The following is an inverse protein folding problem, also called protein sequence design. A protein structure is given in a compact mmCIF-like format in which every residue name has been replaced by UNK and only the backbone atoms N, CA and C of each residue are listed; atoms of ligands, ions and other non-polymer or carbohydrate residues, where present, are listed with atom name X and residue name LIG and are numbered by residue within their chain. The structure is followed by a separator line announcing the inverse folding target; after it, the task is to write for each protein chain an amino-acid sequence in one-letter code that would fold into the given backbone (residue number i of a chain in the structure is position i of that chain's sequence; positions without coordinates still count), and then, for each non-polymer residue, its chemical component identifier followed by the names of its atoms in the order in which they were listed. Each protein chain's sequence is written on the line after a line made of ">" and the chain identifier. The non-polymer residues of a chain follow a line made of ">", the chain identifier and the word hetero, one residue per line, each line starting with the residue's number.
data_IF_388771267118
#
_entry.id   IF_388771267118
#
_cell.length_a   1.000
_cell.length_b   1.000
_cell.length_c   1.000
_cell.angle_alpha   90.00
_cell.angle_beta   90.00
_cell.angle_gamma   90.00
#
_symmetry.space_group_name_H-M   'P 1'
#
loop_
_entity.id
_entity.type
_entity.pdbx_description
1 polymer ?
#
# COMPACT_ATOMS: atom_id res chain seq x y z
N UNK A 1 -0.09 -25.91 12.37
CA UNK A 1 -0.22 -24.31 13.42
C UNK A 1 0.01 -24.79 14.73
N UNK A 2 -0.32 -25.78 15.35
CA UNK A 2 0.29 -26.02 16.49
C UNK A 2 1.46 -26.81 16.89
N UNK A 3 2.10 -27.40 16.11
CA UNK A 3 3.08 -28.15 16.03
C UNK A 3 4.59 -27.41 16.01
N UNK A 4 4.71 -26.09 15.57
CA UNK A 4 6.17 -24.91 15.60
C UNK A 4 5.41 -24.16 17.12
N UNK A 5 4.46 -24.11 17.69
CA UNK A 5 4.65 -23.54 18.94
C UNK A 5 4.66 -21.69 18.55
N UNK A 6 5.06 -21.13 17.40
CA UNK A 6 5.11 -20.07 16.82
C UNK A 6 3.57 -19.04 16.50
N UNK A 7 3.46 -17.84 16.88
CA UNK A 7 2.01 -17.09 16.70
C UNK A 7 2.46 -17.13 15.10
N UNK A 8 1.18 -17.17 14.52
CA UNK A 8 0.62 -17.33 13.00
C UNK A 8 0.09 -15.62 13.02
N UNK A 9 0.68 -14.95 11.84
CA UNK A 9 -0.21 -13.93 10.98
C UNK A 9 -1.12 -14.54 9.83
N UNK A 10 -2.09 -14.79 9.92
CA UNK A 10 -2.83 -14.74 9.09
C UNK A 10 -3.49 -13.72 7.92
N UNK A 11 -2.30 -13.71 6.64
CA UNK A 11 -2.87 -12.88 5.45
C UNK A 11 -4.26 -12.91 5.01
N UNK A 12 -4.96 -12.07 5.25
CA UNK A 12 -6.52 -12.04 4.55
C UNK A 12 -6.47 -11.17 3.21
N UNK A 13 -6.85 -11.49 2.57
CA UNK A 13 -7.17 -11.15 1.03
C UNK A 13 -8.82 -10.75 0.86
N UNK A 14 -9.16 -9.64 0.52
CA UNK A 14 -10.52 -9.37 -0.23
C UNK A 14 -10.99 -9.53 -1.63
N UNK A 15 -9.73 -10.23 -2.24
CA UNK A 15 -9.85 -10.54 -3.62
C UNK A 15 -10.95 -12.43 -3.73
N UNK A 16 -11.87 -11.68 -4.66
CA UNK A 16 -12.83 -12.98 -5.23
C UNK A 16 -13.45 -13.19 -3.65
N UNK A 17 -13.73 -12.21 -2.80
CA UNK A 17 -14.39 -12.30 -1.27
C UNK A 17 -15.75 -10.98 -1.12
N UNK A 18 -16.19 -11.73 -0.85
CA UNK A 18 -17.60 -10.58 -0.03
C UNK A 18 -17.75 -10.83 1.89
N UNK A 19 -18.70 -9.97 1.87
CA UNK A 19 -18.98 -10.18 3.45
C UNK A 19 -19.16 -11.60 4.27
N UNK A 20 -19.94 -12.47 3.34
CA UNK A 20 -20.43 -13.75 4.13
C UNK A 20 -19.07 -14.65 4.53
N UNK A 21 -18.13 -15.03 3.37
CA UNK A 21 -16.43 -15.56 3.08
C UNK A 21 -16.16 -14.87 3.85
N UNK A 22 -16.06 -13.71 4.12
CA UNK A 22 -14.77 -13.03 5.30
C UNK A 22 -15.50 -13.31 7.09
N UNK A 23 -16.72 -13.28 6.94
CA UNK A 23 -17.14 -13.44 8.46
C UNK A 23 -16.91 -15.17 9.03
N UNK A 24 -17.28 -16.02 7.64
CA UNK A 24 -16.80 -17.54 7.97
C UNK A 24 -15.60 -17.53 8.43
N UNK A 25 -14.61 -16.97 7.11
CA UNK A 25 -12.77 -17.23 7.32
C UNK A 25 -12.83 -16.45 8.58
N UNK A 26 -12.80 -15.37 9.40
CA UNK A 26 -12.62 -15.23 10.89
C UNK A 26 -13.37 -16.01 11.72
N UNK A 27 -14.44 -16.41 12.03
CA UNK A 27 -14.93 -17.32 12.49
C UNK A 27 -14.14 -18.69 12.81
N UNK A 28 -13.98 -19.27 11.28
CA UNK A 28 -12.89 -20.38 11.39
C UNK A 28 -11.46 -20.49 12.23
N UNK A 29 -11.06 -19.21 11.31
CA UNK A 29 -9.33 -18.34 12.30
C UNK A 29 -9.82 -18.51 13.54
N UNK A 30 -10.69 -18.06 14.30
CA UNK A 30 -10.90 -18.11 15.39
C UNK A 30 -10.81 -19.43 16.55
N UNK A 31 -11.80 -20.16 15.83
CA UNK A 31 -12.09 -21.64 16.09
C UNK A 31 -10.64 -22.27 16.01
N UNK A 32 -9.39 -21.72 14.89
CA UNK A 32 -8.23 -22.78 15.15
C UNK A 32 -7.40 -21.94 15.97
N UNK A 33 -7.43 -20.67 17.10
CA UNK A 33 -6.30 -20.00 17.73
C UNK A 33 -5.91 -19.29 17.19
N UNK A 34 -6.04 -18.88 15.66
CA UNK A 34 -5.49 -17.59 15.07
C UNK A 34 -5.89 -16.77 15.75
N UNK A 35 -5.23 -15.63 16.13
CA UNK A 35 -5.78 -14.17 17.05
C UNK A 35 -4.79 -13.24 16.31
N UNK A 36 -3.87 -13.09 14.89
CA UNK A 36 -3.06 -12.27 14.37
C UNK A 36 -3.45 -12.35 13.16
N UNK A 37 -4.28 -11.01 12.53
CA UNK A 37 -4.40 -10.79 10.78
C UNK A 37 -3.76 -9.80 10.30
N UNK A 38 -3.03 -10.01 8.77
CA UNK A 38 -2.83 -9.10 7.94
C UNK A 38 -4.04 -8.71 7.20
N UNK A 39 -4.39 -7.97 7.16
CA UNK A 39 -5.59 -7.48 6.40
C UNK A 39 -5.06 -7.09 4.85
N UNK A 40 -5.89 -6.92 3.59
CA UNK A 40 -5.13 -6.77 2.49
C UNK A 40 -6.59 -6.65 1.31
N UNK A 41 -6.49 -5.27 0.64
CA UNK A 41 -7.74 -5.97 -0.47
C UNK A 41 -7.66 -6.82 -1.77
N UNK A 42 -5.84 -6.86 -2.01
CA UNK A 42 -5.70 -7.42 -2.85
C UNK A 42 -5.35 -7.07 -3.90
N UNK A 43 -3.92 -8.41 -5.02
CA UNK A 43 -3.78 -7.33 -6.09
C UNK A 43 -4.89 -7.58 -7.14
N UNK A 44 -4.34 -7.24 -8.72
CA UNK A 44 -5.40 -7.70 -9.93
C UNK A 44 -5.52 -8.93 -9.73
N UNK A 45 -7.13 -9.44 -10.09
CA UNK A 45 -7.17 -10.79 -10.12
C UNK A 45 -7.07 -11.00 -12.37
N UNK A 46 -6.39 -12.06 -12.55
CA UNK A 46 -6.55 -12.56 -13.80
C UNK A 46 -7.91 -12.87 -14.59
N UNK A 47 -8.71 -12.82 -13.59
CA UNK A 47 -10.18 -13.42 -13.93
C UNK A 47 -11.19 -11.91 -14.39
N UNK A 48 -10.30 -10.89 -14.88
CA UNK A 48 -10.75 -10.10 -15.29
C UNK A 48 -11.30 -10.02 -16.74
N UNK A 49 -12.61 -9.90 -16.89
CA UNK A 49 -12.89 -9.87 -18.44
C UNK A 49 -12.58 -8.47 -19.24
N UNK A 50 -11.86 -8.72 -20.55
CA UNK A 50 -11.84 -7.45 -20.91
C UNK A 50 -13.23 -7.33 -22.45
N UNK A 51 -13.39 -5.95 -22.24
CA UNK A 51 -14.59 -5.54 -23.22
C UNK A 51 -13.64 -5.85 -24.79
N UNK A 52 -14.53 -6.55 -25.13
CA UNK A 52 -14.17 -7.24 -26.93
C UNK A 52 -13.91 -5.38 -27.47
N UNK A 53 -13.10 -5.29 -28.69
CA UNK A 53 -12.37 -4.35 -29.38
C UNK A 53 -11.91 -3.61 -28.43
N UNK A 54 -11.70 -3.01 -26.83
CA UNK A 54 -11.58 -2.06 -26.42
C UNK A 54 -10.13 -2.18 -25.50
N UNK A 55 -9.64 -3.85 -24.58
CA UNK A 55 -8.87 -3.83 -24.00
C UNK A 55 -8.96 -3.60 -22.40
N UNK A 56 -10.54 -2.84 -22.00
CA UNK A 56 -10.55 -1.59 -21.34
C UNK A 56 -11.29 -3.35 -20.17
N UNK A 57 -10.78 -3.14 -18.84
CA UNK A 57 -10.86 -4.39 -17.98
C UNK A 57 -12.37 -4.03 -17.46
N UNK A 58 -13.32 -5.08 -17.25
CA UNK A 58 -14.54 -5.32 -16.89
C UNK A 58 -14.59 -5.61 -15.27
N UNK A 59 -15.29 -5.27 -14.46
CA UNK A 59 -15.43 -5.82 -13.30
C UNK A 59 -15.70 -7.49 -13.07
N UNK A 60 -14.60 -7.93 -12.26
CA UNK A 60 -14.74 -8.85 -11.81
C UNK A 60 -15.88 -9.49 -10.94
N UNK A 61 -16.54 -10.63 -11.48
CA UNK A 61 -18.32 -10.53 -10.48
C UNK A 61 -17.87 -11.38 -9.05
N UNK A 62 -17.03 -11.49 -8.45
CA UNK A 62 -16.67 -12.48 -7.56
C UNK A 62 -16.41 -11.22 -6.41
N UNK A 63 -15.70 -9.82 -7.04
CA UNK A 63 -15.31 -8.73 -6.61
C UNK A 63 -14.37 -9.08 -5.65
N UNK A 64 -14.33 -7.56 -4.87
CA UNK A 64 -13.39 -7.11 -4.57
C UNK A 64 -13.62 -6.52 -2.73
N UNK A 65 -13.54 -7.33 -1.62
CA UNK A 65 -13.89 -6.62 -0.28
C UNK A 65 -12.86 -5.63 -0.23
N UNK A 66 -12.86 -4.76 0.74
CA UNK A 66 -11.93 -3.69 0.34
C UNK A 66 -11.34 -4.02 2.22
N UNK A 67 -9.86 -3.83 2.58
CA UNK A 67 -9.17 -4.10 3.26
C UNK A 67 -9.86 -3.56 4.59
N UNK A 68 -10.48 -1.89 4.00
CA UNK A 68 -11.47 -1.62 5.48
C UNK A 68 -12.64 -1.91 5.69
N UNK A 69 -13.27 -2.87 5.02
CA UNK A 69 -14.41 -3.60 5.90
C UNK A 69 -13.95 -4.89 5.85
N UNK A 70 -12.84 -5.24 5.56
CA UNK A 70 -12.44 -6.82 6.27
C UNK A 70 -12.06 -6.08 7.75
N UNK A 71 -11.37 -5.16 8.16
CA UNK A 71 -10.88 -4.07 9.29
C UNK A 71 -12.28 -4.20 10.38
N UNK A 72 -13.20 -3.39 9.83
CA UNK A 72 -14.37 -3.65 10.31
C UNK A 72 -15.18 -4.74 11.09
N UNK A 73 -15.20 -5.68 9.76
CA UNK A 73 -15.80 -7.26 10.16
C UNK A 73 -15.12 -7.79 11.28
N UNK A 74 -13.37 -7.85 10.80
CA UNK A 74 -12.56 -8.42 12.16
C UNK A 74 -13.19 -7.80 13.40
N UNK A 75 -13.06 -6.23 13.44
CA UNK A 75 -13.11 -5.88 15.03
C UNK A 75 -14.86 -5.97 15.47
N UNK A 76 -15.93 -6.45 14.79
CA UNK A 76 -16.99 -6.91 15.04
C UNK A 76 -17.03 -8.27 15.48
N UNK A 77 -16.33 -9.29 15.01
CA UNK A 77 -16.24 -10.19 15.32
C UNK A 77 -14.85 -10.99 16.60
N UNK A 78 -14.28 -9.82 17.09
CA UNK A 78 -13.00 -9.90 18.41
C UNK A 78 -12.54 -10.45 18.22
N UNK A 79 -11.51 -10.38 19.25
CA UNK A 79 -10.66 -11.50 19.36
C UNK A 79 -9.06 -11.69 18.20
N UNK A 80 -9.15 -10.40 17.62
CA UNK A 80 -8.01 -10.58 17.01
C UNK A 80 -6.96 -9.32 17.35
N UNK A 81 -5.93 -9.21 17.16
CA UNK A 81 -4.53 -8.33 16.55
C UNK A 81 -4.79 -8.28 15.30
N UNK A 82 -5.13 -7.02 14.81
CA UNK A 82 -5.04 -6.70 13.20
C UNK A 82 -4.36 -5.62 12.44
N UNK A 83 -3.34 -6.45 12.08
CA UNK A 83 -2.75 -5.11 11.11
C UNK A 83 -3.18 -4.99 9.77
N UNK A 84 -2.68 -4.00 8.67
CA UNK A 84 -3.56 -3.47 7.84
C UNK A 84 -1.73 -3.14 6.74
N UNK A 85 -1.79 -3.21 5.84
CA UNK A 85 -1.03 -2.93 4.52
C UNK A 85 -1.15 -1.26 4.36
N UNK A 86 0.28 -0.73 4.04
CA UNK A 86 0.37 -0.04 3.41
C UNK A 86 1.59 0.34 2.26
N UNK A 87 1.30 0.89 0.86
CA UNK A 87 2.79 0.34 0.05
C UNK A 87 2.96 2.27 0.08
N UNK A 88 4.12 2.59 0.26
CA UNK A 88 5.29 3.58 0.70
C UNK A 88 6.05 4.16 -0.53
N UNK A 89 5.72 2.63 -1.66
CA UNK A 89 6.59 3.01 -2.80
C UNK A 89 5.60 3.36 -3.95
N UNK A 90 5.17 5.28 -3.56
CA UNK A 90 4.69 5.53 -4.65
C UNK A 90 6.08 6.75 -5.30
N UNK A 91 5.55 7.09 -6.58
CA UNK A 91 6.38 8.14 -6.65
C UNK A 91 5.92 9.38 -7.35
N UNK A 92 4.30 9.42 -7.58
CA UNK A 92 3.44 10.47 -8.04
C UNK A 92 3.05 11.14 -6.53
N UNK A 93 3.20 12.39 -5.98
CA UNK A 93 2.27 13.23 -5.83
C UNK A 93 1.17 12.83 -5.19
N UNK A 94 0.19 12.61 -6.00
CA UNK A 94 -1.48 12.26 -6.00
C UNK A 94 -1.08 10.41 -5.03
N UNK A 95 -0.25 9.65 -5.58
CA UNK A 95 -0.49 7.96 -5.02
C UNK A 95 0.34 8.24 -3.85
N UNK A 96 1.36 8.73 -3.66
CA UNK A 96 1.89 8.71 -2.18
C UNK A 96 1.28 9.59 -0.88
N UNK A 97 0.15 10.49 -1.29
CA UNK A 97 -0.76 10.88 0.10
C UNK A 97 -2.02 10.19 0.16
N UNK A 98 -2.10 9.34 -1.33
CA UNK A 98 -3.36 8.82 -1.02
C UNK A 98 -2.91 7.40 -0.53
N UNK A 99 -2.19 6.87 -0.86
CA UNK A 99 -1.39 5.45 0.48
C UNK A 99 -1.62 5.89 2.04
N UNK A 100 -1.09 7.60 2.22
CA UNK A 100 -1.25 7.72 3.54
C UNK A 100 -2.53 8.03 3.85
N UNK A 101 -3.33 8.86 3.28
CA UNK A 101 -4.14 9.33 3.69
C UNK A 101 -5.35 7.78 4.36
N UNK A 102 -5.11 6.66 2.95
CA UNK A 102 -5.57 4.94 3.48
C UNK A 102 -5.22 4.59 4.58
N UNK A 103 -4.13 4.89 4.97
CA UNK A 103 -3.11 4.26 5.75
C UNK A 103 -3.45 4.75 7.28
N UNK A 104 -4.13 6.37 7.47
CA UNK A 104 -4.64 7.22 8.57
C UNK A 104 -6.23 6.70 8.60
N UNK A 105 -6.59 6.52 7.53
CA UNK A 105 -8.11 5.60 7.55
C UNK A 105 -8.06 4.59 7.73
N UNK A 106 -6.97 3.05 8.43
CA UNK A 106 -6.84 1.74 8.18
C UNK A 106 -7.04 2.25 9.52
N UNK A 107 -5.66 2.93 10.26
CA UNK A 107 -6.00 3.06 11.68
C UNK A 107 -6.78 3.22 12.67
N UNK A 108 -7.58 4.59 11.98
CA UNK A 108 -8.60 5.05 12.35
C UNK A 108 -10.22 4.03 12.78
N UNK A 109 -9.98 3.14 11.55
CA UNK A 109 -11.21 2.10 11.58
C UNK A 109 -10.93 0.60 12.61
N UNK A 110 -9.47 1.05 13.22
CA UNK A 110 -9.32 0.01 14.08
C UNK A 110 -7.88 -0.90 14.10
N UNK A 111 -7.23 -0.49 13.06
CA UNK A 111 -5.69 -0.95 12.50
C UNK A 111 -4.77 -1.44 14.04
N UNK A 112 -4.43 -2.10 14.61
CA UNK A 112 -3.37 -2.46 15.81
C UNK A 112 -2.02 -2.04 15.29
N UNK A 113 -1.60 -2.18 13.89
CA UNK A 113 -0.35 -2.15 13.33
C UNK A 113 -0.58 -2.61 12.06
N UNK A 114 0.81 -1.29 11.31
CA UNK A 114 0.93 -1.38 9.79
C UNK A 114 2.44 -2.24 9.43
N UNK A 115 1.62 -2.72 8.24
CA UNK A 115 2.77 -3.41 7.71
C UNK A 115 3.21 -2.73 6.15
N UNK A 116 4.38 -1.94 5.82
CA UNK A 116 4.74 -1.71 4.59
C UNK A 116 4.48 -2.97 3.34
N UNK A 117 4.57 -2.71 2.03
CA UNK A 117 4.50 -3.03 1.24
C UNK A 117 6.02 -3.54 0.83
N UNK A 118 6.22 -4.40 -0.10
CA UNK A 118 7.95 -4.34 -0.20
C UNK A 118 8.42 -3.61 -1.80
N UNK A 119 9.81 -3.37 -0.74
CA UNK A 119 10.51 -2.58 -1.60
C UNK A 119 12.14 -2.15 -1.35
N UNK A 120 13.01 -1.74 -2.18
CA UNK A 120 13.92 -1.31 -1.81
C UNK A 120 14.77 0.18 -1.64
N UNK A 121 13.40 1.54 -1.97
CA UNK A 121 14.15 2.30 -1.65
C UNK A 121 14.01 3.19 -0.23
N UNK A 122 15.06 3.35 0.66
CA UNK A 122 14.99 4.00 1.99
C UNK A 122 14.72 4.94 2.10
N UNK A 123 14.49 5.72 1.39
CA UNK A 123 13.49 6.99 1.18
C UNK A 123 12.61 6.99 1.73
N UNK A 124 11.77 6.36 1.16
CA UNK A 124 10.14 5.91 1.04
C UNK A 124 10.16 5.33 2.20
N UNK A 125 10.71 4.42 2.87
CA UNK A 125 10.47 4.50 4.18
C UNK A 125 11.18 5.24 5.32
N UNK A 126 12.07 5.74 5.38
CA UNK A 126 12.07 7.44 6.11
C UNK A 126 10.92 7.91 6.30
N UNK A 127 10.89 8.96 4.58
CA UNK A 127 9.40 9.17 4.54
C UNK A 127 8.15 8.98 5.01
N UNK A 128 7.91 7.45 5.02
CA UNK A 128 6.57 7.18 6.14
C UNK A 128 6.96 7.43 7.26
N UNK A 129 7.94 6.84 8.20
CA UNK A 129 8.56 7.81 9.05
C UNK A 129 8.27 8.92 9.72
N UNK A 130 8.43 9.92 8.57
CA UNK A 130 8.67 11.48 8.73
C UNK A 130 7.08 11.44 8.98
N UNK A 131 6.46 11.60 7.69
CA UNK A 131 4.85 11.28 7.66
C UNK A 131 3.88 11.28 8.94
N UNK A 132 4.24 9.76 9.45
CA UNK A 132 3.60 9.35 10.58
C UNK A 132 4.01 10.76 12.20
N UNK A 133 5.42 11.20 12.34
CA UNK A 133 6.08 11.58 13.13
C UNK A 133 5.52 13.09 12.95
N UNK A 134 5.40 13.95 11.94
CA UNK A 134 4.94 14.99 11.59
C UNK A 134 3.21 14.94 12.06
N UNK A 135 2.54 13.98 11.68
CA UNK A 135 1.37 13.67 12.33
C UNK A 135 0.66 13.67 13.85
N UNK A 136 2.01 13.71 14.63
CA UNK A 136 2.03 12.60 16.29
C UNK A 136 1.64 11.73 16.42
N UNK A 137 1.53 10.31 15.26
CA UNK A 137 1.50 9.57 15.39
C UNK A 137 2.07 8.59 15.14
N UNK A 138 2.35 7.77 16.15
CA UNK A 138 3.07 6.05 16.24
C UNK A 138 2.47 5.23 16.43
N UNK A 139 1.96 4.29 15.43
CA UNK A 139 1.25 3.09 15.29
C UNK A 139 2.59 2.66 15.21
N UNK A 140 2.26 0.92 15.49
CA UNK A 140 3.50 0.10 15.43
C UNK A 140 3.81 -0.17 13.84
N UNK A 141 4.71 -0.08 13.20
CA UNK A 141 4.54 -0.24 11.58
C UNK A 141 6.02 -1.27 11.36
N UNK A 142 5.81 -2.05 10.78
CA UNK A 142 6.66 -3.09 10.15
C UNK A 142 7.48 -3.01 8.64
N UNK A 143 8.49 -3.04 8.97
CA UNK A 143 8.80 -2.97 7.33
C UNK A 143 8.80 -4.54 6.43
N UNK A 144 8.39 -4.48 5.33
CA UNK A 144 8.14 -5.97 4.83
C UNK A 144 9.40 -5.89 3.79
N UNK A 145 10.32 -6.22 3.67
CA UNK A 145 11.41 -6.58 3.11
C UNK A 145 11.68 -8.18 2.57
N UNK A 146 12.28 -8.03 0.77
CA UNK A 146 11.88 -9.08 -0.16
C UNK A 146 13.14 -9.31 -0.53
N UNK A 147 13.30 -10.96 0.06
CA UNK A 147 13.86 -12.15 -1.02
C UNK A 147 13.95 -12.62 -2.20
N UNK A 148 13.90 -12.60 -3.27
CA UNK A 148 13.90 -12.91 -4.41
C UNK A 148 14.01 -14.55 -4.90
N UNK A 149 13.53 -15.22 -5.27
CA UNK A 149 13.62 -16.13 -5.72
C UNK A 149 14.68 -16.20 -7.50
N UNK A 150 15.73 -16.69 -7.38
CA UNK A 150 16.42 -16.88 -8.52
C UNK A 150 16.04 -16.71 -9.76
N UNK A 151 14.79 -17.30 -10.26
CA UNK A 151 13.47 -17.68 -10.97
C UNK A 151 12.83 -16.36 -11.03
N UNK A 152 12.81 -15.23 -9.72
CA UNK A 152 11.78 -14.47 -9.97
C UNK A 152 13.11 -13.00 -10.64
N UNK A 153 13.89 -13.24 -10.12
CA UNK A 153 15.39 -12.45 -10.36
C UNK A 153 15.58 -12.58 -12.29
N UNK A 154 15.53 -13.86 -12.55
CA UNK A 154 16.08 -13.73 -14.01
C UNK A 154 14.37 -13.43 -14.74
N UNK A 155 13.56 -13.48 -14.03
CA UNK A 155 12.12 -13.32 -15.25
C UNK A 155 11.97 -11.69 -14.58
N UNK A 156 12.48 -10.88 -13.95
CA UNK A 156 12.45 -9.79 -13.17
C UNK A 156 12.49 -8.71 -14.74
N UNK A 157 11.19 -7.98 -14.95
CA UNK A 157 11.61 -6.50 -15.94
C UNK A 157 12.19 -5.57 -15.00
N UNK A 158 11.35 -4.98 -14.58
CA UNK A 158 11.22 -3.55 -13.53
C UNK A 158 9.78 -3.67 -12.86
N UNK A 159 9.00 -4.96 -12.22
CA UNK A 159 8.17 -4.90 -11.29
C UNK A 159 8.23 -6.41 -11.12
N UNK A 160 8.09 -7.20 -9.91
CA UNK A 160 7.90 -8.06 -9.40
C UNK A 160 7.06 -8.57 -9.21
N UNK A 161 5.74 -8.11 -8.39
CA UNK A 161 4.38 -8.53 -8.86
C UNK A 161 3.72 -6.69 -8.32
N UNK A 162 2.47 -6.46 -8.40
CA UNK A 162 1.64 -5.21 -8.69
C UNK A 162 2.31 -4.34 -7.49
N UNK A 163 2.67 -2.97 -7.54
CA UNK A 163 3.35 -2.31 -6.74
C UNK A 163 4.36 -2.55 -5.97
N UNK A 164 5.39 -3.54 -6.54
CA UNK A 164 6.68 -3.75 -6.09
C UNK A 164 7.36 -3.46 -7.38
N UNK A 165 8.08 -2.08 -7.87
CA UNK A 165 8.78 -1.68 -8.96
C UNK A 165 10.35 -1.65 -8.31
N UNK A 166 11.19 -2.03 -9.46
CA UNK A 166 12.58 -2.40 -9.63
C UNK A 166 12.99 -1.04 -10.56
N UNK A 167 13.91 0.13 -10.53
CA UNK A 167 14.94 0.91 -11.44
C UNK A 167 15.29 -0.30 -12.19
N UNK A 168 15.50 0.31 -13.83
CA UNK A 168 16.49 -0.47 -14.74
C UNK A 168 17.94 -1.39 -13.74
N UNK A 169 18.50 -0.08 -13.55
CA UNK A 169 19.66 -0.50 -13.44
C UNK A 169 19.82 -1.10 -12.31
N UNK A 170 18.64 -1.30 -11.04
CA UNK A 170 18.81 -2.70 -9.88
C UNK A 170 18.60 -3.88 -10.64
N UNK A 171 17.35 -3.81 -11.44
CA UNK A 171 17.11 -5.45 -12.04
C UNK A 171 18.42 -5.97 -12.92
N UNK A 172 19.07 -4.93 -12.98
CA UNK A 172 20.37 -5.70 -13.87
C UNK A 172 21.27 -6.17 -13.00
N UNK A 173 21.75 -5.39 -12.30
CA UNK A 173 22.38 -5.58 -10.84
C UNK A 173 22.16 -6.61 -10.15
N UNK A 174 20.97 -7.21 -9.97
CA UNK A 174 20.06 -8.25 -9.26
C UNK A 174 20.26 -9.59 -10.56
N UNK A 175 20.20 -9.30 -11.55
CA UNK A 175 20.63 -9.70 -12.61
C UNK A 175 21.94 -11.00 -12.46
N UNK A 176 22.81 -10.39 -13.05
CA UNK A 176 24.16 -10.11 -12.66
C UNK A 176 24.65 -11.01 -11.67
N UNK A 177 24.16 -10.53 -10.36
CA UNK A 177 24.55 -10.84 -9.08
C UNK A 177 24.55 -12.36 -8.72
N UNK A 178 23.20 -12.92 -9.66
CA UNK A 178 22.58 -14.36 -9.78
C UNK A 178 22.62 -15.17 -10.81
N UNK A 179 23.78 -14.86 -11.58
CA UNK A 179 24.24 -15.47 -12.73
C UNK A 179 24.29 -17.02 -13.14
N UNK A 180 24.92 -17.39 -11.50
CA UNK A 180 26.40 -18.80 -11.73
C UNK A 180 24.94 -19.59 -10.87
N UNK A 181 24.43 -19.29 -9.63
CA UNK A 181 23.81 -20.48 -9.34
C UNK A 181 22.76 -19.98 -7.68
N UNK A 182 21.80 -20.35 -6.82
CA UNK A 182 21.06 -20.14 -6.43
C UNK A 182 21.76 -19.91 -5.01
N UNK A 183 22.53 -19.88 -4.93
CA UNK A 183 23.47 -20.20 -3.82
C UNK A 183 24.29 -18.93 -3.75
N UNK A 184 24.80 -18.44 -4.59
CA UNK A 184 25.39 -17.02 -4.94
C UNK A 184 24.30 -15.60 -5.32
N UNK A 185 23.00 -16.39 -5.65
CA UNK A 185 22.48 -15.25 -5.74
C UNK A 185 21.68 -14.85 -4.12
N UNK A 186 21.70 -16.08 -3.24
CA UNK A 186 21.51 -16.05 -1.94
C UNK A 186 22.49 -14.77 -1.42
N UNK A 187 23.43 -15.68 -1.45
CA UNK A 187 24.65 -14.64 -0.79
C UNK A 187 24.64 -12.62 -1.25
N UNK A 188 24.51 -13.07 -2.41
CA UNK A 188 24.72 -11.44 -3.31
C UNK A 188 23.35 -10.66 -2.26
N UNK A 189 22.25 -11.39 -2.06
CA UNK A 189 20.94 -10.54 -1.59
C UNK A 189 21.01 -10.58 -0.01
N UNK A 190 22.02 -11.53 0.71
CA UNK A 190 21.83 -11.28 2.16
C UNK A 190 22.69 -10.17 2.73
N UNK A 191 23.67 -9.78 2.34
CA UNK A 191 24.13 -8.00 2.69
C UNK A 191 22.79 -6.93 2.48
N UNK A 192 22.35 -7.43 1.34
CA UNK A 192 21.31 -5.86 1.08
C UNK A 192 20.44 -5.83 2.30
N UNK A 193 19.75 -7.23 2.29
CA UNK A 193 18.88 -7.32 3.52
C UNK A 193 19.41 -6.66 4.64
N UNK A 194 20.24 -7.33 5.19
CA UNK A 194 20.82 -6.92 6.98
C UNK A 194 20.85 -5.33 6.46
N UNK A 195 21.44 -4.46 5.63
CA UNK A 195 21.26 -3.51 5.59
C UNK A 195 20.15 -2.52 5.81
N UNK A 196 19.30 -3.24 4.56
CA UNK A 196 17.83 -2.96 5.22
C UNK A 196 17.05 -2.82 6.20
N UNK A 197 17.34 -4.38 7.10
CA UNK A 197 17.06 -4.36 8.54
C UNK A 197 17.46 -3.10 9.36
N UNK A 198 18.65 -2.97 9.21
CA UNK A 198 19.49 -2.24 10.06
C UNK A 198 18.96 -0.93 9.93
N UNK A 199 18.86 -0.68 8.74
CA UNK A 199 18.50 0.79 8.57
C UNK A 199 16.89 0.78 8.78
N UNK A 200 16.07 0.11 8.74
CA UNK A 200 14.42 0.09 9.52
C UNK A 200 14.81 0.16 10.89
N UNK A 201 15.39 -0.80 11.51
CA UNK A 201 15.74 -0.35 13.21
C UNK A 201 16.19 1.06 13.39
N UNK A 202 16.60 1.70 12.69
CA UNK A 202 17.44 3.29 13.02
C UNK A 202 16.51 4.22 12.96
N UNK A 203 15.76 4.10 11.64
CA UNK A 203 15.12 4.58 10.99
C UNK A 203 13.21 4.46 12.46
N UNK A 204 13.22 3.55 13.27
CA UNK A 204 12.16 3.74 13.76
C UNK A 204 11.08 2.77 13.98
N UNK A 205 11.41 1.40 12.69
CA UNK A 205 10.31 0.88 12.70
C UNK A 205 10.59 -0.70 13.96
N UNK A 206 8.99 -0.87 13.96
CA UNK A 206 8.84 -1.65 14.98
C UNK A 206 9.72 -3.21 14.65
N UNK A 207 9.82 -3.57 13.50
CA UNK A 207 10.37 -4.45 13.37
C UNK A 207 10.23 -4.89 11.87
N UNK A 208 11.21 -6.14 10.99
CA UNK A 208 10.91 -6.81 9.85
C UNK A 208 10.46 -7.65 9.67
N UNK A 209 9.55 -7.94 8.33
CA UNK A 209 8.86 -9.05 7.99
C UNK A 209 9.65 -9.52 6.40
N UNK A 210 10.38 -10.40 6.60
CA UNK A 210 11.05 -11.27 5.50
C UNK A 210 9.94 -12.22 4.84
N UNK A 211 9.91 -11.53 3.55
CA UNK A 211 9.06 -12.41 2.49
C UNK A 211 10.24 -12.98 1.65
N UNK A 212 10.10 -14.38 1.47
CA UNK A 212 10.62 -15.20 0.16
C UNK A 212 11.57 -16.57 1.02
N UNK A 213 11.28 -16.78 2.38
CA UNK A 213 12.25 -17.47 3.11
C UNK A 213 10.85 -18.77 2.99
N UNK A 214 11.56 -19.96 2.26
CA UNK A 214 10.62 -21.31 1.96
C UNK A 214 11.55 -22.86 3.01
N UNK A 215 12.29 -22.44 3.43
CA UNK A 215 13.15 -23.16 4.11
C UNK A 215 14.14 -23.18 5.42
N UNK A 216 14.69 -24.27 6.27
CA UNK A 216 15.03 -23.71 7.34
C UNK A 216 16.87 -23.24 7.00
N UNK A 217 17.33 -23.39 6.22
CA UNK A 217 18.57 -23.24 5.84
C UNK A 217 18.66 -21.59 5.24
N UNK A 218 17.73 -21.80 4.43
CA UNK A 218 17.48 -20.29 4.20
C UNK A 218 17.50 -19.07 5.27
N UNK A 219 16.39 -19.63 6.53
CA UNK A 219 16.14 -19.25 7.45
C UNK A 219 17.10 -18.78 8.21
N UNK A 220 18.24 -19.48 8.29
CA UNK A 220 18.89 -19.44 9.26
C UNK A 220 20.35 -18.69 8.86
N UNK A 221 20.41 -18.44 7.42
CA UNK A 221 21.52 -18.02 7.17
C UNK A 221 20.90 -16.20 6.81
N UNK A 222 19.72 -15.92 6.48
CA UNK A 222 18.93 -14.92 6.83
C UNK A 222 18.73 -13.83 8.33
N UNK A 223 18.37 -15.03 9.07
CA UNK A 223 18.56 -14.61 10.69
C UNK A 223 20.29 -14.23 11.04
N UNK A 224 20.52 -14.90 10.96
CA UNK A 224 22.53 -14.54 11.12
C UNK A 224 22.84 -13.29 10.46
N UNK A 225 22.42 -13.48 9.32
CA UNK A 225 22.97 -12.01 8.89
C UNK A 225 22.54 -10.64 8.98
N UNK A 226 21.08 -10.54 9.14
CA UNK A 226 20.29 -9.90 9.87
C UNK A 226 20.54 -9.35 11.14
N UNK A 227 21.08 -10.39 12.44
CA UNK A 227 21.48 -10.26 13.47
C UNK A 227 23.05 -9.23 13.44
N UNK A 228 24.27 -10.10 12.77
CA UNK A 228 25.41 -9.68 12.48
C UNK A 228 25.13 -8.06 12.00
N UNK A 229 24.40 -7.57 11.38
CA UNK A 229 23.95 -5.42 11.06
C UNK A 229 23.11 -5.28 11.87
N UNK A 230 22.65 -5.44 12.67
CA UNK A 230 22.02 -5.28 13.92
C UNK A 230 22.58 -4.62 14.66
N UNK A 231 23.57 -5.73 15.25
CA UNK A 231 24.96 -5.60 16.35
C UNK A 231 26.17 -4.91 15.63
N UNK A 232 26.51 -4.71 14.14
CA UNK A 232 27.85 -3.96 13.74
C UNK A 232 27.40 -2.18 13.49
N UNK A 233 25.90 -2.12 13.31
CA UNK A 233 25.65 -0.90 12.67
C UNK A 233 24.80 -0.03 13.64
N UNK A 234 25.05 0.29 14.40
CA UNK A 234 23.90 0.87 15.60
C UNK A 234 23.72 2.35 15.37
N UNK A 235 24.43 2.81 14.61
CA UNK A 235 24.30 4.63 14.65
C UNK A 235 23.79 4.91 12.80
N UNK A 236 23.01 5.71 12.66
CA UNK A 236 22.54 6.50 11.21
C UNK A 236 23.13 6.67 10.36
N UNK A 237 24.42 7.12 11.13
CA UNK A 237 25.23 7.58 9.78
C UNK A 237 26.16 6.50 9.52
N UNK A 238 26.60 5.36 10.09
CA UNK A 238 27.29 4.16 10.00
C UNK A 238 26.74 3.57 8.97
N UNK A 239 25.24 3.56 8.96
CA UNK A 239 24.46 3.06 8.37
C UNK A 239 24.34 3.60 7.04
N UNK A 240 24.16 4.75 6.83
CA UNK A 240 24.03 5.87 5.98
C UNK A 240 25.92 5.40 5.12
N UNK A 241 26.32 5.74 5.48
CA UNK A 241 27.86 5.14 5.03
C UNK A 241 28.17 4.00 4.60
N UNK A 242 27.27 3.14 4.83
CA UNK A 242 27.47 1.22 4.93
C UNK A 242 26.52 1.19 3.63
N UNK A 243 24.86 1.85 3.46
CA UNK A 243 23.87 2.16 2.41
C UNK A 243 24.82 2.38 1.25
N UNK A 244 25.25 3.14 1.17
CA UNK A 244 26.33 4.27 0.01
C UNK A 244 27.34 3.52 -0.41
N UNK A 245 28.51 2.78 0.14
CA UNK A 245 29.37 1.95 -0.44
C UNK A 245 29.07 1.27 -0.58
N UNK A 246 28.14 0.48 -0.34
CA UNK A 246 27.64 -1.25 -0.57
C UNK A 246 27.16 -1.10 -2.30
N UNK A 247 26.00 0.35 -2.31
CA UNK A 247 25.35 0.56 -3.48
C UNK A 247 25.61 1.12 -5.08
N UNK A 248 26.75 2.16 -4.09
CA UNK A 248 27.41 3.09 -5.34
C UNK A 248 26.58 4.36 -5.63
N UNK A 249 26.54 4.57 -6.58
CA UNK A 249 25.47 5.44 -7.03
C UNK A 249 24.47 4.56 -8.00
N UNK A 250 24.21 3.74 -7.34
CA UNK A 250 22.87 2.99 -7.74
C UNK A 250 21.61 4.24 -7.33
N UNK A 251 20.50 4.22 -8.11
CA UNK A 251 19.40 5.27 -7.59
C UNK A 251 17.84 4.03 -7.61
N UNK A 252 17.39 4.00 -6.61
CA UNK A 252 15.97 3.30 -6.29
C UNK A 252 14.71 3.70 -6.48
N UNK A 253 14.96 5.04 -7.34
CA UNK A 253 13.69 5.47 -7.78
C UNK A 253 13.40 4.69 -9.58
N UNK A 254 12.36 4.31 -9.71
CA UNK A 254 11.85 3.94 -10.90
C UNK A 254 11.55 4.27 -11.78
N UNK A 255 11.19 5.84 -11.64
CA UNK A 255 10.95 6.85 -12.79
C UNK A 255 11.85 8.22 -12.31
N UNK A 256 11.64 8.62 -13.64
CA UNK A 256 12.59 10.18 -13.44
C UNK A 256 11.70 11.26 -12.58
N UNK A 257 12.26 11.92 -12.01
CA UNK A 257 11.77 12.74 -11.25
C UNK A 257 10.70 12.39 -10.11
N UNK A 258 10.96 11.21 -9.21
CA UNK A 258 10.36 10.54 -8.29
C UNK A 258 10.07 12.01 -7.25
N UNK A 259 8.38 11.43 -6.63
CA UNK A 259 8.11 12.40 -5.70
C UNK A 259 8.59 11.69 -4.32
N UNK A 260 8.83 12.79 -4.02
CA UNK A 260 8.79 12.61 -1.86
C UNK A 260 8.54 13.58 -1.24
N UNK A 261 7.45 13.25 -0.60
CA UNK A 261 6.91 13.86 0.70
C UNK A 261 7.83 15.01 1.45
N UNK A 262 9.30 14.88 1.11
CA UNK A 262 10.50 15.42 2.09
C UNK A 262 11.22 15.56 1.42
N UNK A 263 11.92 16.95 1.58
CA UNK A 263 13.44 17.07 1.01
C UNK A 263 14.37 16.82 2.14
N UNK A 264 16.02 16.50 2.25
CA UNK A 264 16.32 15.67 2.88
C UNK A 264 16.77 15.33 3.16
N UNK A 265 15.86 13.80 2.64
CA UNK A 265 15.74 12.23 2.85
C UNK A 265 17.36 11.44 2.78
N UNK A 266 17.33 10.55 3.79
CA UNK A 266 19.24 10.02 3.50
C UNK A 266 19.97 10.95 3.80
N UNK A 267 20.08 11.76 4.59
CA UNK A 267 21.03 13.10 4.95
C UNK A 267 21.84 12.84 6.15
N UNK A 268 23.11 12.94 6.64
CA UNK A 268 23.39 12.93 7.84
C UNK A 268 22.91 13.67 8.62
N UNK A 269 22.85 12.99 10.29
CA UNK A 269 21.97 13.53 11.08
C UNK A 269 20.41 13.60 11.26
N UNK A 270 19.85 13.00 10.21
CA UNK A 270 18.20 13.51 9.62
C UNK A 270 17.53 11.70 9.95
N UNK A 271 18.37 11.41 11.01
CA UNK A 271 17.57 9.57 11.47
C UNK A 271 16.07 9.92 11.92
N UNK A 272 15.37 10.94 12.33
CA UNK A 272 14.38 11.48 12.68
C UNK A 272 13.73 12.95 12.34
N UNK A 273 12.23 12.93 12.48
CA UNK A 273 11.74 14.28 11.40
C UNK A 273 12.50 15.31 12.35
N UNK A 274 12.37 15.15 13.61
CA UNK A 274 12.85 16.22 15.07
C UNK A 274 14.68 16.50 14.67
N UNK A 275 15.12 15.43 14.21
CA UNK A 275 16.41 15.52 14.38
C UNK A 275 17.34 16.94 13.07
N UNK A 276 16.07 17.31 12.15
CA UNK A 276 16.27 18.05 11.29
C UNK A 276 15.37 19.04 11.00
N UNK A 277 15.35 20.23 10.59
CA UNK A 277 14.21 21.21 10.00
C UNK A 277 14.07 20.40 8.55
N UNK A 278 13.25 19.21 8.76
CA UNK A 278 12.48 18.83 7.57
C UNK A 278 11.66 19.52 6.36
N UNK A 279 12.02 19.64 5.40
CA UNK A 279 11.38 20.51 4.12
C UNK A 279 10.28 20.36 3.40
N UNK A 280 8.85 20.08 4.05
CA UNK A 280 8.05 19.29 3.02
C UNK A 280 7.75 19.43 1.46
N UNK A 281 7.79 18.58 0.59
CA UNK A 281 7.53 18.84 -0.60
C UNK A 281 6.14 19.57 -0.82
N UNK A 282 5.95 20.08 -1.97
CA UNK A 282 4.86 20.72 -1.94
C UNK A 282 3.64 20.08 -2.30
N UNK A 283 2.40 20.44 -1.99
CA UNK A 283 0.67 19.39 -1.62
C UNK A 283 0.14 20.64 -2.74
N UNK A 284 0.59 20.66 -3.92
CA UNK A 284 -0.20 21.12 -5.19
C UNK A 284 -0.89 20.10 -6.33
N UNK A 285 -1.92 19.40 -5.78
CA UNK A 285 -2.55 18.62 -6.53
C UNK A 285 -3.21 19.07 -7.59
N UNK A 286 -3.12 18.38 -8.93
CA UNK A 286 -3.92 18.48 -10.09
C UNK A 286 -5.16 19.18 -9.52
N UNK A 287 -5.93 20.32 -10.72
CA UNK A 287 -7.14 20.66 -10.31
C UNK A 287 -8.37 19.83 -11.12
N UNK A 288 -9.25 19.75 -10.27
CA UNK A 288 -10.74 18.76 -11.27
C UNK A 288 -10.98 19.02 -12.29
N UNK A 289 -11.12 18.17 -13.10
CA UNK A 289 -12.05 18.51 -13.98
C UNK A 289 -13.42 18.93 -14.10
N UNK A 290 -14.18 19.86 -14.88
CA UNK A 290 -15.02 20.68 -14.73
C UNK A 290 -16.13 19.80 -14.61
N UNK A 291 -16.47 18.69 -15.26
CA UNK A 291 -17.10 17.48 -14.68
C UNK A 291 -17.53 16.90 -13.39
N UNK A 292 -16.51 16.77 -13.24
CA UNK A 292 -16.61 16.31 -11.66
C UNK A 292 -16.51 17.09 -10.77
N UNK A 293 -15.95 18.32 -10.82
CA UNK A 293 -16.49 19.67 -9.59
C UNK A 293 -17.74 19.95 -9.58
N UNK A 294 -18.28 19.56 -10.71
CA UNK A 294 -20.26 19.62 -10.66
C UNK A 294 -20.53 18.62 -10.30
N UNK A 295 -20.29 17.58 -10.62
CA UNK A 295 -20.97 16.50 -10.45
C UNK A 295 -21.06 16.46 -8.58
N UNK A 296 -19.81 16.64 -8.27
CA UNK A 296 -19.31 16.52 -6.62
C UNK A 296 -19.93 17.72 -5.83
N UNK A 297 -20.58 18.62 -6.51
CA UNK A 297 -21.15 19.81 -6.01
C UNK A 297 -23.18 19.45 -6.51
N UNK A 298 -23.39 19.44 -7.09
CA UNK A 298 -24.87 18.62 -8.00
C UNK A 298 -25.30 17.47 -6.85
N UNK A 299 -24.78 16.62 -7.27
CA UNK A 299 -25.16 15.30 -6.32
C UNK A 299 -25.74 15.26 -5.26
N UNK A 300 -24.92 15.82 -4.04
CA UNK A 300 -24.86 15.99 -2.64
C UNK A 300 -26.66 16.80 -2.19
N UNK A 301 -26.62 17.88 -3.18
CA UNK A 301 -27.98 18.78 -3.03
C UNK A 301 -29.51 17.70 -3.65
N UNK A 302 -29.14 16.44 -4.89
CA UNK A 302 -29.74 15.82 -5.28
C UNK A 302 -30.24 14.63 -4.42
N UNK A 303 -29.06 13.94 -3.56
CA UNK A 303 -29.49 12.65 -2.79
C UNK A 303 -29.80 12.88 -1.11
N UNK A 304 -28.80 14.11 -0.87
CA UNK A 304 -29.16 13.93 0.91
C UNK A 304 -29.92 14.99 1.08
N UNK A 305 -30.43 16.03 0.23
CA UNK A 305 -31.45 17.01 0.77
C UNK A 305 -32.67 16.13 0.28
N UNK A 306 -34.19 16.61 1.25
CA UNK A 306 -35.45 15.88 0.22
C UNK A 306 -35.68 16.89 -0.67
N UNK A 307 -34.72 16.16 -2.01
CA UNK A 307 -35.37 16.14 -3.41
C UNK A 307 -36.70 15.30 -3.99
N UNK A 308 -37.38 16.00 -4.91
CA UNK A 308 -38.69 15.52 -4.88
C UNK A 308 -37.82 14.26 -5.63
N UNK A 309 -39.12 12.64 -5.16
CA UNK A 309 -38.84 11.49 -5.42
C UNK A 309 -38.25 11.63 -7.09
N UNK A 310 -39.14 11.74 -7.68
CA UNK A 310 -38.79 11.45 -9.24
C UNK A 310 -37.52 12.03 -9.74
N UNK A 311 -36.72 13.22 -9.04
CA UNK A 311 -35.24 13.71 -9.64
C UNK A 311 -34.42 12.17 -8.86
N UNK A 312 -34.33 11.66 -7.81
CA UNK A 312 -33.95 11.26 -7.42
C UNK A 312 -33.93 9.36 -8.64
N UNK A 313 -35.08 9.33 -8.58
CA UNK A 313 -35.21 7.96 -9.21
C UNK A 313 -34.61 8.11 -11.43
N UNK A 314 -34.93 9.39 -11.61
CA UNK A 314 -34.46 10.12 -12.63
C UNK A 314 -32.95 9.92 -12.43
N UNK A 315 -32.26 10.52 -11.78
CA UNK A 315 -30.77 9.96 -11.39
C UNK A 315 -30.59 8.50 -11.40
N UNK A 316 -31.07 7.43 -10.04
CA UNK A 316 -30.74 6.62 -10.81
C UNK A 316 -31.12 5.69 -11.59
N UNK A 317 -31.96 6.20 -12.45
CA UNK A 317 -32.22 5.77 -14.03
C UNK A 317 -31.15 6.07 -15.17
N UNK A 318 -30.56 7.08 -15.00
CA UNK A 318 -29.92 8.03 -15.82
C UNK A 318 -28.51 7.53 -15.52
N UNK A 319 -27.95 6.92 -14.30
CA UNK A 319 -26.86 6.34 -13.76
C UNK A 319 -26.87 5.45 -13.86
N UNK A 320 -27.67 4.84 -15.09
CA UNK A 320 -27.98 2.98 -15.50
C UNK A 320 -26.92 2.26 -15.19
N UNK A 321 -26.59 1.75 -14.38
CA UNK A 321 -25.53 1.00 -13.72
C UNK A 321 -25.46 0.18 -12.20
N UNK A 322 -26.15 -0.43 -12.09
CA UNK A 322 -25.68 -1.81 -11.70
C UNK A 322 -24.33 -1.17 -9.83
N UNK A 323 -25.11 -0.61 -9.51
CA UNK A 323 -24.26 -0.52 -7.61
C UNK A 323 -25.66 -0.25 -7.07
N UNK A 324 -26.38 -0.63 -6.03
CA UNK A 324 -27.29 -0.19 -5.49
C UNK A 324 -26.33 0.71 -4.43
N UNK A 325 -26.16 1.90 -4.82
CA UNK A 325 -25.38 2.64 -4.25
C UNK A 325 -25.41 3.49 -3.32
N UNK A 326 -25.96 2.50 -1.94
CA UNK A 326 -25.50 3.55 -0.57
C UNK A 326 -24.97 4.69 -0.73
N UNK A 327 -25.90 5.80 -0.38
CA UNK A 327 -25.97 7.04 -0.29
C UNK A 327 -23.77 7.81 0.25
N UNK A 328 -24.08 7.10 1.24
CA UNK A 328 -22.60 6.54 1.97
C UNK A 328 -21.01 6.52 1.19
N UNK A 329 -21.71 5.03 0.30
CA UNK A 329 -20.65 4.75 -0.48
C UNK A 329 -20.45 5.75 -1.88
N UNK A 330 -21.23 6.65 -1.99
CA UNK A 330 -20.98 7.96 -2.89
C UNK A 330 -20.36 9.17 -2.26
N UNK A 331 -20.62 9.36 -0.69
CA UNK A 331 -20.00 10.34 -0.30
C UNK A 331 -18.97 10.03 -0.11
N UNK A 332 -18.06 8.97 0.40
CA UNK A 332 -16.73 8.88 0.37
C UNK A 332 -16.09 8.93 -1.12
N UNK A 333 -16.34 8.74 -1.86
CA UNK A 333 -15.71 9.16 -3.62
C UNK A 333 -15.84 10.71 -3.70
N UNK A 334 -16.51 11.98 -3.18
CA UNK A 334 -17.00 12.54 -3.54
C UNK A 334 -18.35 12.49 -4.82
N UNK A 335 -18.59 11.78 -4.50
CA UNK A 335 -20.15 11.44 -6.00
C UNK A 335 -19.45 10.98 -6.90
N UNK A 336 -18.24 11.08 -7.28
CA UNK A 336 -17.64 10.39 -8.43
C UNK A 336 -17.79 9.09 -8.64
N UNK A 337 -18.49 8.41 -9.72
CA UNK A 337 -18.71 6.78 -10.21
C UNK A 337 -17.72 6.05 -9.96
N UNK A 338 -17.68 4.79 -9.17
CA UNK A 338 -16.73 3.89 -8.73
C UNK A 338 -16.95 3.13 -9.87
N UNK A 339 -17.14 3.04 -10.97
CA UNK A 339 -16.69 2.24 -11.44
C UNK A 339 -15.63 2.74 -12.82
N UNK A 340 -15.04 3.90 -12.09
CA UNK A 340 -13.89 4.13 -12.47
C UNK A 340 -12.83 3.46 -12.18
N UNK A 341 -12.99 2.78 -10.95
CA UNK A 341 -11.97 1.99 -10.82
C UNK A 341 -12.40 0.53 -10.93
N UNK A 342 -11.57 -0.34 -11.64
CA UNK A 342 -11.66 -1.72 -12.26
C UNK A 342 -11.97 -2.77 -11.11
N UNK A 343 -11.64 -2.49 -9.78
CA UNK A 343 -11.83 -2.97 -8.85
C UNK A 343 -12.82 -2.26 -7.69
N UNK A 344 -13.90 -1.51 -8.30
CA UNK A 344 -14.57 -1.12 -7.77
C UNK A 344 -14.35 -0.88 -6.33
N UNK A 345 -13.63 -0.19 -5.97
CA UNK A 345 -13.18 0.31 -4.54
C UNK A 345 -13.76 1.91 -4.45
N UNK A 346 -14.20 2.27 -3.00
CA UNK A 346 -14.36 3.13 -2.06
C UNK A 346 -13.70 4.10 -0.95
N UNK A 347 -12.58 3.10 -0.43
CA UNK A 347 -12.64 3.81 0.84
C UNK A 347 -10.83 4.49 0.53
N UNK A 348 -10.14 4.45 -0.97
CA UNK A 348 -8.85 4.74 -1.25
C UNK A 348 -8.19 3.54 -2.02
N UNK A 349 -7.26 3.94 -2.72
CA UNK A 349 -6.31 3.15 -4.10
C UNK A 349 -6.16 1.85 -3.50
N UNK A 350 -5.87 0.54 -4.29
CA UNK A 350 -4.56 -0.34 -3.92
C UNK A 350 -3.91 0.37 -3.82
N UNK A 351 -2.35 -0.84 -3.34
CA UNK A 351 -1.33 -0.21 -3.59
C UNK A 351 -0.43 -0.74 -5.00
N UNK A 352 -1.50 -1.06 -6.09
CA UNK A 352 -0.84 -1.77 -7.26
C UNK A 352 -0.73 -1.14 -8.62
N UNK A 353 -0.83 1.09 -7.98
CA UNK A 353 -0.64 1.69 -9.01
C UNK A 353 1.16 1.69 -9.68
N UNK A 354 1.24 1.87 -10.84
CA UNK A 354 2.61 2.18 -11.45
C UNK A 354 3.50 3.33 -10.83
N UNK A 355 4.26 3.41 -11.28
CA UNK A 355 5.28 4.56 -10.59
C UNK A 355 4.92 5.93 -10.94
N UNK A 356 4.05 5.58 -12.08
CA UNK A 356 3.84 7.26 -13.09
C UNK A 356 2.08 7.75 -12.33
N UNK A 357 1.65 6.75 -11.65
CA UNK A 357 0.45 7.01 -11.59
C UNK A 357 -0.61 5.95 -11.72
N UNK A 358 -0.64 5.44 -13.22
CA UNK A 358 -1.48 4.21 -13.60
C UNK A 358 -1.80 3.79 -12.52
N UNK A 359 -3.18 3.06 -13.25
CA UNK A 359 -3.84 1.90 -12.45
C UNK A 359 -3.29 0.29 -13.03
N UNK A 360 -2.71 -0.24 -11.97
CA UNK A 360 -1.93 -1.53 -11.87
C UNK A 360 -3.03 -2.39 -13.12
N UNK A 361 -4.29 -1.85 -14.03
CA UNK A 361 -4.53 -2.57 -15.09
C UNK A 361 -4.05 -2.09 -16.73
N UNK A 362 -3.26 -0.45 -16.31
CA UNK A 362 -2.70 -0.45 -17.66
C UNK A 362 -3.58 0.34 -18.56
N UNK A 363 -4.80 1.06 -18.32
CA UNK A 363 -5.71 1.78 -19.04
C UNK A 363 -5.73 3.12 -18.85
N UNK A 364 -5.17 3.40 -17.70
CA UNK A 364 -6.00 5.00 -17.22
C UNK A 364 -4.62 5.41 -15.74
N UNK A 365 -4.60 6.76 -15.49
CA UNK A 365 -4.31 7.19 -14.02
C UNK A 365 -5.66 6.49 -13.17
N UNK A 366 -4.85 6.20 -12.41
CA UNK A 366 -5.48 5.92 -10.98
C UNK A 366 -6.91 6.54 -10.51
N UNK A 367 -8.53 6.05 -10.75
CA UNK A 367 -9.48 6.48 -10.18
C UNK A 367 -9.78 8.04 -9.28
N UNK A 368 -8.35 7.38 -8.14
CA UNK A 368 -8.39 8.01 -7.05
C UNK A 368 -7.64 9.31 -7.10
N UNK A 369 -7.23 9.60 -8.26
CA UNK A 369 -6.26 11.17 -8.79
C UNK A 369 -7.84 11.86 -8.68
N UNK A 370 -8.68 11.62 -9.19
CA UNK A 370 -9.89 12.40 -9.67
C UNK A 370 -10.76 12.65 -8.12
N UNK A 371 -10.68 11.60 -6.96
CA UNK A 371 -11.22 12.10 -6.06
C UNK A 371 -10.52 12.69 -4.61
N UNK A 372 -9.40 12.76 -5.21
CA UNK A 372 -8.01 13.79 -4.50
C UNK A 372 -7.92 15.03 -5.09
N UNK A 373 -8.35 15.12 -6.22
CA UNK A 373 -7.96 16.45 -6.82
C UNK A 373 -9.77 17.30 -6.47
N UNK A 374 -10.69 16.73 -6.10
CA UNK A 374 -12.19 16.99 -5.98
C UNK A 374 -12.05 17.38 -4.23
N UNK A 375 -11.46 16.62 -3.66
CA UNK A 375 -10.96 16.55 -1.81
C UNK A 375 -10.52 17.50 -1.96
N UNK A 376 -9.15 17.87 -2.49
CA UNK A 376 -8.48 19.07 -2.51
C UNK A 376 -8.68 20.54 -2.86
N UNK A 377 -9.69 20.37 -3.74
CA UNK A 377 -10.24 21.53 -4.37
C UNK A 377 -11.60 22.37 -3.65
N UNK A 378 -12.22 20.98 -2.75
CA UNK A 378 -12.97 21.64 -1.73
C UNK A 378 -13.12 21.97 -0.16
N UNK A 379 -11.40 21.14 -0.22
CA UNK A 379 -10.66 21.77 1.22
C UNK A 379 -11.22 20.59 2.27
N UNK A 380 -11.48 19.41 1.56
CA UNK A 380 -12.04 17.98 2.24
C UNK A 380 -10.93 16.92 2.39
N UNK A 381 -9.10 17.35 2.82
CA UNK A 381 -8.65 16.14 2.23
C UNK A 381 -8.48 15.51 3.55
N UNK A 382 -8.93 16.02 4.81
CA UNK A 382 -9.49 15.18 6.39
C UNK A 382 -10.68 14.47 6.06
N UNK A 383 -11.33 14.23 5.15
CA UNK A 383 -12.43 13.24 4.76
C UNK A 383 -11.75 11.93 4.34
N UNK A 384 -10.62 11.98 3.82
CA UNK A 384 -10.04 10.50 3.13
C UNK A 384 -8.86 10.03 4.11
N UNK A 385 -9.18 10.81 5.38
CA UNK A 385 -8.60 9.83 6.39
C UNK A 385 -9.41 9.36 7.44
N UNK A 386 -10.66 10.48 6.94
CA UNK A 386 -12.04 9.90 8.26
C UNK A 386 -12.26 8.18 8.47
N UNK A 387 -12.42 7.78 9.59
CA UNK A 387 -12.61 6.53 9.48
C UNK A 387 -14.16 5.74 8.93
N UNK A 388 -14.05 4.75 8.38
CA UNK A 388 -15.55 3.99 7.76
C UNK A 388 -16.33 4.27 8.72
N UNK A 389 -17.63 4.06 8.57
CA UNK A 389 -18.91 4.55 9.51
C UNK A 389 -19.70 3.20 9.66
N UNK A 390 -19.92 2.80 10.79
CA UNK A 390 -20.85 1.35 10.90
C UNK A 390 -22.44 1.37 9.76
N UNK A 391 -22.47 1.79 8.81
CA UNK A 391 -23.25 1.27 8.48
C UNK A 391 -23.99 -0.03 8.43
#
# INVERSE_FOLDING_TARGET
>A
MKAAGKPVLMALSGKGSDTQRVRATLAAARGKGIHNLLVMTGDRSDRHPLRHGSGRPLPYEAGYLESLDILRLARQTGGFLTGAVVNPFKYTLADTYLQYFKMVRKLASGADFIVTHAGWDMKKLQELQWFLARREMHPNVIARLLLLSLDDIRRLDRTVFPGVHVPLEFTALLQRESDISATQSLAAQLPRLGLQAAGCRLLGYSGVQIAGVRDQGTLDMVVGRIQEYLQTITTYDAWLAAWRDYHGDLSFEPVSGAYYAFHGLMTEGASSYGAVTPRPGSMDFEAPRLADRLRSRVLPWVLEKPSPEWLSTLYRAVCRGGDAVSSSRLRACFFLDRRGCPKRLVYGPCGGSTPEGDCEFGHAPCFFHRVLSVAAARRELDRLEEAVADD
#
